data_IF_656564270955
#
_entry.id   IF_656564270955
#
_cell.length_a   1.000
_cell.length_b   1.000
_cell.length_c   1.000
_cell.angle_alpha   90.00
_cell.angle_beta   90.00
_cell.angle_gamma   90.00
#
_symmetry.space_group_name_H-M   'P 1'
#
loop_
_entity.id
_entity.type
_entity.pdbx_description
1 polymer ?
#
# COMPACT_ATOMS: atom_id res chain seq x y z
N UNK A 1 -14.26 2.86 -14.23
CA UNK A 1 -14.11 4.19 -13.74
C UNK A 1 -12.88 3.63 -12.60
N UNK A 2 -12.01 4.75 -12.13
CA UNK A 2 -10.63 4.33 -11.37
C UNK A 2 -11.30 4.60 -9.83
N UNK A 3 -10.98 4.19 -9.00
CA UNK A 3 -11.44 4.88 -7.49
C UNK A 3 -9.84 4.73 -6.97
N UNK A 4 -9.67 5.54 -6.37
CA UNK A 4 -8.45 6.37 -6.02
C UNK A 4 -8.70 6.01 -3.93
N UNK A 5 -8.11 4.74 -3.80
CA UNK A 5 -7.73 4.12 -2.04
C UNK A 5 -6.32 4.79 -1.32
N UNK A 6 -6.33 5.15 -0.35
CA UNK A 6 -5.17 5.39 0.25
C UNK A 6 -4.88 4.39 1.10
N UNK A 7 -3.87 4.08 1.23
CA UNK A 7 -2.78 2.78 1.84
C UNK A 7 -1.78 3.12 2.32
N UNK A 8 -1.73 2.43 4.04
CA UNK A 8 -0.64 3.16 4.40
C UNK A 8 0.68 1.78 4.43
N UNK A 9 1.73 2.01 4.49
CA UNK A 9 3.08 0.85 4.43
C UNK A 9 3.94 1.19 5.41
N UNK A 10 4.25 0.03 6.51
CA UNK A 10 5.27 0.17 6.80
C UNK A 10 6.09 -1.12 7.38
N UNK A 11 7.18 -1.01 7.72
CA UNK A 11 8.17 -1.95 7.91
C UNK A 11 8.04 -2.57 9.67
N UNK A 12 8.11 -3.84 9.90
CA UNK A 12 8.11 -4.22 11.47
C UNK A 12 8.69 -5.50 11.06
N UNK A 13 10.06 -5.92 11.90
CA UNK A 13 10.31 -7.15 11.49
C UNK A 13 10.97 -7.88 10.31
N UNK A 14 11.45 -6.48 9.42
CA UNK A 14 12.22 -7.24 8.44
C UNK A 14 11.19 -7.20 7.29
N UNK A 15 9.67 -7.19 7.66
CA UNK A 15 8.79 -7.55 6.71
C UNK A 15 8.01 -5.87 6.63
N UNK A 16 7.42 -5.47 5.40
CA UNK A 16 6.61 -4.54 4.64
C UNK A 16 4.98 -4.82 5.20
N UNK A 17 4.65 -4.48 5.81
CA UNK A 17 3.04 -4.43 6.42
C UNK A 17 2.56 -3.90 5.47
N UNK A 18 1.18 -3.96 4.57
CA UNK A 18 0.15 -3.39 3.83
C UNK A 18 -1.05 -3.22 4.68
N UNK A 19 -1.61 -1.58 4.74
CA UNK A 19 -2.79 -1.61 5.64
C UNK A 19 -3.38 -0.83 5.07
N UNK A 20 -5.02 -1.21 4.36
CA UNK A 20 -5.99 -0.93 4.00
C UNK A 20 -6.86 -0.53 4.38
N UNK A 21 -7.42 0.31 5.33
CA UNK A 21 -7.92 0.72 6.06
C UNK A 21 -9.64 0.84 5.89
N UNK A 22 -9.54 1.48 4.99
CA UNK A 22 -11.13 1.43 4.64
C UNK A 22 -11.54 0.11 4.13
N UNK A 23 -10.96 -1.17 4.21
CA UNK A 23 -11.74 -2.35 4.01
C UNK A 23 -11.15 -3.09 5.08
N UNK A 24 -10.82 -2.81 6.16
CA UNK A 24 -10.18 -3.69 7.57
C UNK A 24 -9.58 -5.00 6.93
N UNK A 25 -8.22 -4.70 6.14
CA UNK A 25 -7.75 -5.71 5.56
C UNK A 25 -6.01 -5.36 5.55
N UNK A 26 -5.13 -6.08 5.53
CA UNK A 26 -3.72 -6.20 5.75
C UNK A 26 -2.90 -7.01 4.96
N UNK A 27 -2.29 -6.93 4.40
CA UNK A 27 -1.22 -8.00 4.14
C UNK A 27 0.20 -7.56 3.97
N UNK A 28 1.22 -8.94 4.34
CA UNK A 28 2.38 -8.55 4.69
C UNK A 28 3.09 -9.25 3.36
N UNK A 29 4.46 -8.11 2.39
CA UNK A 29 5.09 -8.73 1.41
C UNK A 29 6.74 -8.43 2.09
N UNK A 30 7.63 -8.66 1.32
CA UNK A 30 9.18 -8.89 1.69
C UNK A 30 9.58 -7.66 1.04
N UNK A 31 9.52 -7.21 -0.18
CA UNK A 31 9.72 -6.01 -0.35
C UNK A 31 9.24 -4.52 -0.92
N UNK A 32 9.52 -3.45 -0.68
CA UNK A 32 8.59 -2.03 -1.07
C UNK A 32 7.85 -2.41 -2.42
N UNK A 33 8.74 -2.83 -3.61
CA UNK A 33 8.19 -3.04 -4.63
C UNK A 33 7.36 -4.29 -4.70
N UNK A 34 6.74 -4.75 -4.13
CA UNK A 34 5.62 -5.77 -3.63
C UNK A 34 4.60 -5.09 -3.18
N UNK A 35 4.24 -3.61 -2.58
CA UNK A 35 3.71 -3.04 -1.87
C UNK A 35 2.39 -2.26 -2.53
N UNK A 36 2.36 -2.07 -3.75
CA UNK A 36 1.56 -1.57 -5.02
C UNK A 36 0.66 -2.67 -5.58
N UNK A 37 1.40 -4.16 -5.78
CA UNK A 37 0.73 -5.17 -6.14
C UNK A 37 -0.42 -6.04 -5.08
N UNK A 38 0.61 -5.79 -3.76
CA UNK A 38 -0.26 -5.91 -3.06
C UNK A 38 -1.30 -5.41 -2.14
N UNK A 39 -1.32 -4.36 -2.40
CA UNK A 39 -2.53 -2.89 -1.91
C UNK A 39 -3.73 -3.47 -3.20
N UNK A 40 -3.47 -3.65 -4.37
CA UNK A 40 -4.19 -3.29 -5.37
C UNK A 40 -5.10 -4.83 -5.34
N UNK A 41 -4.19 -5.97 -4.93
CA UNK A 41 -4.88 -7.48 -5.18
C UNK A 41 -5.55 -7.59 -3.68
N UNK A 42 -5.68 -6.27 -2.53
CA UNK A 42 -6.44 -6.38 -1.91
C UNK A 42 -7.57 -5.68 -1.76
N UNK A 43 -7.51 -4.47 -2.01
CA UNK A 43 -9.06 -3.75 -2.74
C UNK A 43 -9.95 -4.56 -3.51
N UNK A 44 -8.89 -5.00 -5.15
CA UNK A 44 -9.78 -6.26 -5.79
C UNK A 44 -10.85 -7.29 -5.49
N UNK A 45 -10.03 -8.07 -4.53
CA UNK A 45 -10.39 -9.29 -3.49
C UNK A 45 -11.36 -8.73 -2.65
N UNK A 46 -11.14 -7.80 -2.02
CA UNK A 46 -12.43 -7.24 -0.98
C UNK A 46 -13.56 -6.34 -1.11
N UNK A 47 -13.86 -5.77 -2.52
CA UNK A 47 -14.55 -5.16 -3.22
C UNK A 47 -14.74 -5.57 -4.25
N UNK A 48 -14.60 -7.44 -4.75
CA UNK A 48 -15.05 -8.02 -5.91
C UNK A 48 -14.52 -7.21 -7.35
N UNK A 49 -13.69 -6.43 -7.36
CA UNK A 49 -12.84 -5.23 -8.59
C UNK A 49 -12.42 -5.92 -9.43
N UNK A 50 -12.23 -5.47 -10.34
CA UNK A 50 -11.40 -5.74 -10.71
C UNK A 50 -9.71 -4.99 -10.98
N UNK A 51 -8.76 -5.92 -10.96
CA UNK A 51 -7.36 -4.62 -10.71
C UNK A 51 -6.80 -3.34 -11.27
N UNK A 52 -7.57 -3.41 -12.71
CA UNK A 52 -7.03 -2.41 -13.85
C UNK A 52 -8.24 -1.29 -12.95
N UNK A 53 -9.08 -1.40 -12.43
CA UNK A 53 -10.01 0.06 -11.71
C UNK A 53 -9.68 0.05 -10.27
N UNK A 54 -8.25 -0.44 -9.50
CA UNK A 54 -7.90 0.13 -8.25
C UNK A 54 -6.81 1.04 -8.33
N UNK A 55 -7.13 2.18 -8.28
CA UNK A 55 -6.05 3.13 -8.18
C UNK A 55 -5.69 3.53 -6.57
N UNK A 56 -4.13 3.29 -5.95
CA UNK A 56 -3.89 3.35 -4.93
C UNK A 56 -2.91 4.48 -4.25
N UNK A 57 -3.47 5.10 -4.01
CA UNK A 57 -2.06 6.05 -3.21
C UNK A 57 -1.49 5.60 -1.56
N UNK A 58 -0.23 5.14 -2.10
CA UNK A 58 0.76 4.61 -0.81
C UNK A 58 1.36 5.88 -0.28
N UNK A 59 1.35 5.54 1.50
CA UNK A 59 1.92 6.56 2.25
C UNK A 59 2.57 5.29 2.79
N UNK A 60 3.96 5.63 2.77
CA UNK A 60 4.85 4.38 3.64
C UNK A 60 5.57 5.27 4.85
N UNK A 61 5.61 4.61 5.43
CA UNK A 61 5.91 4.99 6.90
C UNK A 61 7.51 4.47 7.55
N UNK A 62 8.40 4.80 7.64
CA UNK A 62 9.32 3.81 8.08
C UNK A 62 10.08 4.37 9.22
N UNK A 63 9.13 3.35 10.50
CA UNK A 63 9.67 3.82 11.83
C UNK A 63 10.77 2.86 12.08
N UNK A 64 11.51 4.18 12.62
CA UNK A 64 12.80 4.18 13.18
C UNK A 64 12.89 4.73 14.62
N UNK A 65 13.55 3.81 15.74
CA UNK A 65 13.09 4.34 17.05
C UNK A 65 13.71 5.39 17.54
N UNK A 66 14.21 6.38 17.03
CA UNK A 66 14.08 8.00 16.76
C UNK A 66 13.32 9.01 16.41
N UNK A 67 12.13 8.32 15.09
CA UNK A 67 11.52 9.37 14.55
C UNK A 67 10.66 8.63 13.45
N UNK A 68 9.12 8.69 13.73
CA UNK A 68 8.31 8.78 12.13
C UNK A 68 8.18 9.36 11.55
N UNK A 69 9.15 8.84 10.31
CA UNK A 69 9.41 9.51 8.50
C UNK A 69 8.17 9.62 8.44
N UNK A 70 7.52 10.43 7.99
CA UNK A 70 6.27 10.09 7.22
C UNK A 70 6.73 10.44 5.75
N UNK A 71 7.02 9.42 4.78
CA UNK A 71 7.56 10.00 3.60
C UNK A 71 5.98 9.91 2.67
N UNK A 72 5.48 10.73 1.95
CA UNK A 72 4.59 10.62 1.03
C UNK A 72 5.00 9.92 -0.23
N UNK A 73 5.08 9.05 -0.97
CA UNK A 73 5.43 8.25 -2.02
C UNK A 73 4.09 8.32 -3.15
N UNK A 74 4.80 9.35 -4.23
CA UNK A 74 3.29 9.52 -5.32
C UNK A 74 4.38 8.88 -6.30
N UNK A 75 3.60 7.89 -6.59
CA UNK A 75 4.48 6.96 -7.78
C UNK A 75 3.84 7.35 -9.11
N UNK A 76 4.92 8.27 -9.98
CA UNK A 76 4.69 8.62 -11.54
C UNK A 76 5.63 7.62 -11.79
N UNK A 77 4.97 6.67 -12.39
CA UNK A 77 5.91 5.85 -13.81
C UNK A 77 5.74 6.54 -14.46
N UNK A 78 7.24 7.28 -15.26
CA UNK A 78 7.49 7.76 -16.19
C UNK A 78 7.59 6.75 -17.47
N UNK A 79 6.75 6.93 -18.02
CA UNK A 79 7.66 6.24 -19.83
C UNK A 79 8.53 6.81 -20.16
#
# INVERSE_FOLDING_TARGET
MRHPYEVTAFVERGWWLVHAVDVGAQVRVSTLAEVESAARELYARRLGMKLADVAVTIQVYRSTPAAVIRARWIGRVRR
#
